data_IF_784857377663
#
_entry.id   IF_784857377663
#
_cell.length_a   1.000
_cell.length_b   1.000
_cell.length_c   1.000
_cell.angle_alpha   90.00
_cell.angle_beta   90.00
_cell.angle_gamma   90.00
#
_symmetry.space_group_name_H-M   'P 1'
#
loop_
_entity.id
_entity.type
_entity.pdbx_description
1 polymer ?
#
# COMPACT_ATOMS: atom_id res chain seq x y z
N UNK A 1 -15.73 28.95 7.09
CA UNK A 1 -15.79 27.41 6.43
C UNK A 1 -16.34 27.50 4.97
N UNK A 2 -16.23 28.40 3.76
CA UNK A 2 -16.51 28.37 2.86
C UNK A 2 -16.09 27.40 1.62
N UNK A 3 -14.92 26.50 2.33
CA UNK A 3 -14.32 25.69 1.63
C UNK A 3 -13.98 24.16 2.33
N UNK A 4 -14.93 24.14 3.35
CA UNK A 4 -15.15 22.68 4.15
C UNK A 4 -13.63 22.82 5.00
N UNK A 5 -12.92 23.67 4.91
CA UNK A 5 -11.17 23.46 5.64
C UNK A 5 -11.97 23.66 6.93
N UNK A 6 -11.56 22.72 8.65
CA UNK A 6 -11.80 23.26 9.94
C UNK A 6 -10.30 23.61 10.29
N UNK A 7 -10.20 24.67 10.72
CA UNK A 7 -8.57 25.18 11.37
C UNK A 7 -9.01 25.18 12.99
N UNK A 8 -7.88 24.23 13.54
CA UNK A 8 -7.98 24.21 15.15
C UNK A 8 -7.25 25.28 15.91
N UNK A 9 -6.72 25.96 15.24
CA UNK A 9 -6.39 27.18 15.70
C UNK A 9 -5.79 28.43 15.18
N UNK A 10 -5.91 29.44 15.64
CA UNK A 10 -5.37 30.62 14.83
C UNK A 10 -3.50 30.53 14.32
N UNK A 11 -2.58 30.12 15.38
CA UNK A 11 -1.12 29.78 15.02
C UNK A 11 -1.20 29.13 13.94
N UNK A 12 -1.80 27.70 13.69
CA UNK A 12 -1.31 26.52 12.54
C UNK A 12 -1.47 27.37 11.18
N UNK A 13 -2.45 28.80 11.15
CA UNK A 13 -2.03 29.57 9.96
C UNK A 13 -0.67 30.26 9.48
N UNK A 14 0.15 30.63 10.78
CA UNK A 14 1.47 31.17 10.65
C UNK A 14 2.22 30.22 10.38
N UNK A 15 2.43 29.03 11.24
CA UNK A 15 2.82 27.58 10.88
C UNK A 15 2.97 27.23 9.21
N UNK A 16 1.90 27.18 8.77
CA UNK A 16 1.63 27.01 7.15
C UNK A 16 2.02 27.54 6.21
N UNK A 17 2.83 29.18 7.07
CA UNK A 17 3.31 29.93 6.05
C UNK A 17 4.70 29.94 5.68
N UNK A 18 5.26 28.94 6.67
CA UNK A 18 6.46 28.76 7.07
C UNK A 18 7.29 27.43 6.46
N UNK A 19 5.82 26.40 5.89
CA UNK A 19 6.08 25.36 5.35
C UNK A 19 7.56 25.01 4.48
N UNK A 20 8.42 24.13 4.55
CA UNK A 20 9.22 23.95 3.97
C UNK A 20 8.50 22.60 2.95
N UNK A 21 8.18 21.28 3.22
CA UNK A 21 7.78 20.34 2.54
C UNK A 21 6.43 19.60 3.46
N UNK A 22 5.65 19.34 2.64
CA UNK A 22 4.43 18.58 2.84
C UNK A 22 4.58 17.12 2.15
N UNK A 23 4.94 16.25 3.33
CA UNK A 23 4.67 14.97 3.37
C UNK A 23 2.94 14.28 3.71
N UNK A 24 2.77 12.88 2.28
CA UNK A 24 1.47 12.78 2.27
C UNK A 24 1.65 10.58 2.33
N UNK A 25 0.46 10.35 2.93
CA UNK A 25 0.24 9.41 3.14
C UNK A 25 -0.25 8.78 1.72
N UNK A 26 0.30 7.76 0.99
CA UNK A 26 -0.28 7.16 -0.17
C UNK A 26 -1.80 6.85 -0.07
N UNK A 27 -2.18 5.78 0.62
CA UNK A 27 -3.44 5.26 0.80
C UNK A 27 -4.65 6.13 1.18
N UNK A 28 -5.53 6.04 0.97
CA UNK A 28 -7.05 7.62 0.90
C UNK A 28 -6.75 8.72 0.81
N UNK A 29 -4.76 9.25 0.67
CA UNK A 29 -4.71 10.21 0.21
C UNK A 29 -4.28 10.99 -0.54
N UNK A 30 -2.91 10.26 -1.46
CA UNK A 30 -2.96 10.70 -3.00
C UNK A 30 -4.10 9.66 -3.47
N UNK A 31 -4.25 8.21 -3.00
CA UNK A 31 -5.32 7.17 -3.74
C UNK A 31 -6.69 7.34 -3.55
N UNK A 32 -7.38 7.22 -4.15
CA UNK A 32 -8.78 6.82 -3.91
C UNK A 32 -9.05 6.10 -2.29
N UNK A 33 -8.27 5.12 -1.93
CA UNK A 33 -8.12 4.03 -1.06
C UNK A 33 -8.85 2.94 -1.19
N UNK A 34 -9.55 2.43 -2.43
CA UNK A 34 -10.19 1.53 -2.55
C UNK A 34 -9.72 0.55 -3.69
N UNK A 35 -8.53 -0.55 -2.98
CA UNK A 35 -7.76 -1.17 -3.94
C UNK A 35 -8.65 -2.27 -4.36
N UNK A 36 -8.39 -2.45 -5.74
CA UNK A 36 -8.89 -3.13 -6.70
C UNK A 36 -7.64 -4.34 -7.13
N UNK A 37 -8.32 -5.72 -7.04
CA UNK A 37 -7.36 -6.89 -7.62
C UNK A 37 -7.85 -6.61 -9.37
N UNK A 38 -7.02 -6.26 -10.01
CA UNK A 38 -6.63 -6.00 -11.55
C UNK A 38 -5.96 -7.33 -12.35
N UNK A 39 -5.38 -8.61 -12.14
CA UNK A 39 -4.60 -9.44 -12.98
C UNK A 39 -4.42 -10.37 -11.80
N UNK A 40 -4.45 -11.40 -11.98
CA UNK A 40 -4.35 -12.71 -11.31
C UNK A 40 -3.72 -13.56 -12.30
N UNK A 41 -2.16 -14.30 -11.77
CA UNK A 41 -1.57 -15.28 -12.83
C UNK A 41 -1.25 -16.32 -11.96
N UNK A 42 -1.19 -17.21 -13.10
CA UNK A 42 -1.51 -19.34 -12.17
C UNK A 42 -3.07 -19.28 -12.48
N UNK A 43 -3.39 -20.50 -12.27
CA UNK A 43 -4.66 -20.75 -12.56
C UNK A 43 -5.57 -19.38 -11.52
N UNK A 44 -6.41 -18.93 -12.27
CA UNK A 44 -6.95 -18.01 -11.58
C UNK A 44 -8.06 -18.61 -10.17
N UNK A 45 -8.85 -19.05 -10.65
CA UNK A 45 -9.95 -20.04 -9.42
C UNK A 45 -9.15 -19.95 -8.35
N UNK A 46 -7.83 -21.24 -8.41
CA UNK A 46 -7.34 -21.87 -7.31
C UNK A 46 -6.19 -20.59 -6.78
N UNK A 47 -6.07 -19.97 -7.57
CA UNK A 47 -5.24 -18.78 -6.85
C UNK A 47 -5.80 -18.05 -5.94
N UNK A 48 -6.99 -17.25 -6.67
CA UNK A 48 -7.84 -16.50 -6.00
C UNK A 48 -8.87 -17.35 -4.86
N UNK A 49 -8.65 -18.14 -5.15
CA UNK A 49 -9.75 -19.17 -3.67
C UNK A 49 -8.92 -18.95 -2.45
N UNK A 50 -7.29 -19.89 -2.43
CA UNK A 50 -6.52 -19.71 -1.82
C UNK A 50 -6.54 -18.74 -1.29
N UNK A 51 -6.01 -17.36 -1.57
CA UNK A 51 -5.97 -16.25 -1.40
C UNK A 51 -7.23 -15.16 -0.43
N UNK A 52 -8.27 -15.95 -1.08
CA UNK A 52 -9.27 -15.35 -0.45
C UNK A 52 -9.36 -15.73 0.74
N UNK A 53 -9.48 -17.21 1.32
CA UNK A 53 -9.47 -17.98 2.26
C UNK A 53 -8.56 -17.84 3.36
N UNK A 54 -7.32 -17.60 3.00
CA UNK A 54 -6.38 -17.03 4.34
C UNK A 54 -6.80 -15.78 4.70
N UNK A 55 -7.20 -14.70 3.76
CA UNK A 55 -7.21 -13.55 3.80
C UNK A 55 -8.19 -12.96 4.40
N UNK A 56 -9.78 -14.26 4.61
CA UNK A 56 -10.81 -13.87 5.69
C UNK A 56 -10.60 -12.89 7.18
N UNK A 57 -9.25 -13.69 7.63
CA UNK A 57 -8.99 -12.85 9.02
C UNK A 57 -8.61 -11.88 9.13
N UNK A 58 -7.53 -11.44 7.96
CA UNK A 58 -7.13 -10.51 7.99
C UNK A 58 -7.47 -8.86 7.50
N UNK A 59 -7.06 -7.96 8.74
CA UNK A 59 -8.11 -6.47 8.08
C UNK A 59 -7.30 -5.65 7.26
N UNK A 60 -5.99 -6.05 6.22
CA UNK A 60 -5.76 -5.65 5.45
C UNK A 60 -5.88 -4.63 4.27
N UNK A 61 -5.82 -3.53 3.98
CA UNK A 61 -6.69 -3.28 2.69
C UNK A 61 -6.73 -4.05 1.88
N UNK A 62 -5.56 -4.77 1.44
CA UNK A 62 -5.35 -5.61 0.27
C UNK A 62 -6.06 -6.84 0.30
N UNK A 63 -6.28 -7.23 1.58
CA UNK A 63 -7.44 -8.53 1.89
C UNK A 63 -8.81 -8.36 1.67
N UNK A 64 -9.41 -6.89 1.90
CA UNK A 64 -10.44 -6.26 1.19
C UNK A 64 -10.98 -6.64 0.07
N UNK A 65 -9.96 -6.58 -0.83
CA UNK A 65 -9.41 -6.51 -2.33
C UNK A 65 -9.80 -7.67 -3.09
N UNK A 66 -8.84 -8.66 -2.32
CA UNK A 66 -9.10 -9.87 -2.59
C UNK A 66 -10.30 -10.59 -2.45
N UNK A 67 -10.98 -9.94 -1.40
CA UNK A 67 -12.00 -10.76 -1.11
C UNK A 67 -13.29 -10.51 -1.83
N UNK A 68 -13.74 -9.53 -1.99
CA UNK A 68 -14.89 -8.88 -2.43
C UNK A 68 -14.45 -9.36 -4.14
N UNK A 69 -13.01 -9.43 -4.53
CA UNK A 69 -13.22 -10.06 -6.15
C UNK A 69 -13.32 -11.89 -6.04
N UNK A 70 -13.34 -12.35 -4.54
CA UNK A 70 -13.86 -13.86 -4.50
C UNK A 70 -15.34 -13.86 -4.43
N UNK A 71 -15.69 -12.84 -4.02
CA UNK A 71 -17.13 -12.69 -3.65
C UNK A 71 -17.93 -12.48 -5.03
N UNK A 72 -17.22 -11.76 -5.82
CA UNK A 72 -17.33 -11.03 -7.85
C UNK A 72 -17.54 -12.23 -8.15
N UNK A 73 -16.49 -13.14 -8.39
CA UNK A 73 -16.45 -14.51 -8.81
C UNK A 73 -17.39 -15.72 -8.41
N UNK A 74 -17.75 -15.23 -7.48
CA UNK A 74 -18.85 -16.30 -6.48
C UNK A 74 -17.84 -17.68 -6.21
N UNK A 75 -16.96 -17.63 -5.20
CA UNK A 75 -15.97 -18.51 -4.83
C UNK A 75 -16.22 -18.86 -3.61
N UNK A 76 -16.27 -19.96 -3.42
CA UNK A 76 -16.45 -20.08 -1.62
C UNK A 76 -15.14 -20.05 -1.00
N UNK A 77 -15.37 -19.29 0.24
CA UNK A 77 -14.29 -19.53 0.84
C UNK A 77 -14.34 -20.09 2.13
N UNK A 78 -13.19 -21.09 2.31
CA UNK A 78 -12.53 -21.88 3.09
C UNK A 78 -12.00 -21.77 4.16
N UNK A 79 -12.49 -22.30 5.65
CA UNK A 79 -11.93 -22.27 6.84
C UNK A 79 -10.32 -22.50 6.63
N UNK A 80 -9.43 -21.85 7.08
CA UNK A 80 -8.31 -22.38 7.26
C UNK A 80 -8.08 -22.72 9.11
N UNK A 81 -6.23 -23.30 8.85
CA UNK A 81 -6.13 -24.09 10.27
C UNK A 81 -4.73 -22.76 10.76
N UNK A 82 -4.47 -22.71 12.00
CA UNK A 82 -2.95 -22.40 12.15
C UNK A 82 -2.75 -20.77 11.71
N UNK A 83 -3.55 -20.06 11.08
CA UNK A 83 -3.33 -18.61 10.86
C UNK A 83 -2.68 -17.65 11.58
N UNK A 84 -1.63 -16.79 11.09
CA UNK A 84 -0.35 -16.65 11.36
C UNK A 84 -0.26 -15.16 10.65
N UNK A 85 -0.63 -13.63 10.74
CA UNK A 85 0.14 -12.47 10.57
C UNK A 85 1.57 -12.07 10.57
N UNK A 86 2.27 -11.98 9.66
CA UNK A 86 3.53 -11.78 9.54
C UNK A 86 3.04 -10.49 9.29
N UNK A 87 4.04 -9.47 10.54
CA UNK A 87 4.08 -8.25 10.40
C UNK A 87 4.64 -7.96 8.79
N UNK A 88 4.27 -6.82 8.25
CA UNK A 88 5.25 -6.21 6.91
C UNK A 88 5.26 -7.29 5.91
N UNK A 89 5.14 -8.74 5.90
CA UNK A 89 5.69 -9.34 5.28
C UNK A 89 4.32 -10.09 4.68
N UNK A 90 3.30 -10.63 5.47
CA UNK A 90 2.25 -11.50 5.04
C UNK A 90 0.94 -12.20 6.07
N UNK A 91 0.83 -12.77 5.44
CA UNK A 91 0.13 -14.31 6.22
C UNK A 91 0.02 -15.55 5.80
N UNK A 92 0.42 -16.24 6.62
CA UNK A 92 0.35 -17.98 6.60
C UNK A 92 -0.78 -18.72 7.15
N UNK A 93 -1.18 -19.80 6.65
CA UNK A 93 -1.70 -20.44 7.10
C UNK A 93 -2.23 -22.29 6.63
N UNK A 94 -2.66 -23.00 7.46
CA UNK A 94 -3.26 -24.43 6.83
C UNK A 94 -4.72 -24.53 6.17
N UNK A 95 -4.33 -24.64 5.04
CA UNK A 95 -5.64 -24.48 4.16
C UNK A 95 -5.37 -25.71 3.24
N UNK A 96 -6.55 -26.91 3.24
CA UNK A 96 -6.79 -28.62 2.98
C UNK A 96 -5.80 -29.13 3.48
N UNK A 97 -4.98 -28.88 4.96
CA UNK A 97 -4.15 -29.64 5.13
C UNK A 97 -2.67 -29.50 4.78
N UNK A 98 -2.72 -28.35 3.99
CA UNK A 98 -1.26 -28.16 3.48
C UNK A 98 -0.69 -26.69 3.54
N UNK A 99 0.23 -26.04 3.75
CA UNK A 99 0.96 -24.85 4.38
C UNK A 99 0.55 -24.19 2.73
N UNK A 100 -0.09 -22.75 3.62
CA UNK A 100 -0.39 -22.18 2.30
C UNK A 100 -0.02 -20.42 2.82
N UNK A 101 0.43 -19.58 1.81
CA UNK A 101 0.30 -17.86 2.43
C UNK A 101 0.30 -17.53 1.44
N UNK A 102 -0.07 -15.77 1.47
CA UNK A 102 -0.71 -14.57 0.56
C UNK A 102 0.93 -13.70 1.40
N UNK A 103 1.04 -12.71 0.20
CA UNK A 103 2.33 -12.22 1.19
C UNK A 103 3.09 -11.49 0.04
N UNK A 104 4.08 -10.76 0.33
CA UNK A 104 5.21 -9.48 -0.36
C UNK A 104 6.28 -10.72 -0.51
N UNK A 105 6.96 -10.13 -1.46
CA UNK A 105 8.29 -10.98 -1.68
C UNK A 105 9.20 -10.99 -0.53
N UNK A 106 9.29 -10.43 0.66
CA UNK A 106 10.16 -10.52 2.10
C UNK A 106 9.18 -11.83 2.27
N UNK A 107 8.28 -11.85 2.35
CA UNK A 107 7.52 -13.92 2.94
C UNK A 107 8.44 -14.67 2.40
N UNK A 108 8.78 -14.66 1.26
CA UNK A 108 9.51 -15.63 0.17
C UNK A 108 11.27 -15.82 0.18
N UNK A 109 11.71 -15.02 1.74
CA UNK A 109 13.49 -15.95 1.73
C UNK A 109 13.70 -17.02 1.56
N UNK A 110 13.43 -17.82 1.94
CA UNK A 110 13.45 -19.03 1.62
C UNK A 110 12.34 -20.50 0.58
N UNK A 111 12.15 -19.26 -0.45
CA UNK A 111 11.41 -19.77 -1.55
C UNK A 111 11.82 -19.74 -2.59
N UNK A 112 11.81 -20.83 -3.66
CA UNK A 112 12.87 -20.23 -4.96
C UNK A 112 11.42 -19.72 -5.83
N UNK A 113 11.71 -18.47 -6.64
CA UNK A 113 11.02 -17.59 -7.27
C UNK A 113 11.56 -17.94 -8.39
N UNK A 114 10.28 -18.39 -9.36
CA UNK A 114 10.69 -19.03 -11.15
C UNK A 114 11.27 -17.16 -11.48
N UNK A 115 12.35 -17.51 -12.61
CA UNK A 115 12.52 -16.17 -12.95
C UNK A 115 11.51 -15.51 -14.06
N UNK A 116 10.26 -16.29 -14.34
CA UNK A 116 9.00 -15.54 -15.24
C UNK A 116 8.70 -15.07 -14.40
N UNK A 117 8.19 -15.67 -13.15
CA UNK A 117 7.61 -15.43 -12.39
C UNK A 117 7.86 -14.05 -11.70
N UNK A 118 9.16 -13.53 -11.55
CA UNK A 118 9.88 -12.70 -10.74
C UNK A 118 9.50 -11.28 -11.59
N UNK A 119 10.22 -12.14 -13.34
CA UNK A 119 10.11 -10.56 -14.40
C UNK A 119 8.33 -9.85 -14.10
N UNK A 120 7.47 -11.07 -14.27
CA UNK A 120 5.67 -10.61 -14.45
C UNK A 120 5.82 -9.95 -13.02
N UNK A 121 5.99 -9.80 -11.80
CA UNK A 121 5.97 -9.11 -10.74
C UNK A 121 6.78 -7.81 -10.99
N UNK A 122 7.54 -7.64 -11.41
CA UNK A 122 8.44 -6.86 -11.47
C UNK A 122 7.53 -5.52 -13.04
N UNK A 123 7.31 -6.22 -13.36
CA UNK A 123 6.05 -5.51 -14.64
C UNK A 123 5.04 -5.01 -14.03
N UNK A 124 3.92 -6.21 -13.54
CA UNK A 124 2.96 -5.02 -13.16
C UNK A 124 3.35 -4.28 -11.81
N UNK A 125 4.64 -4.25 -11.09
CA UNK A 125 5.30 -3.34 -10.16
C UNK A 125 5.43 -2.22 -10.97
N UNK A 126 5.90 -2.28 -11.88
CA UNK A 126 6.23 -1.22 -12.59
C UNK A 126 4.82 -0.22 -13.35
N UNK A 127 4.05 -1.15 -13.14
CA UNK A 127 2.32 -0.60 -13.47
C UNK A 127 1.96 0.08 -12.27
N UNK A 128 2.40 0.37 -11.32
CA UNK A 128 1.99 0.76 -9.89
C UNK A 128 0.73 -0.03 -9.36
N UNK A 129 1.44 -1.63 -9.29
CA UNK A 129 0.63 -2.37 -8.89
C UNK A 129 1.30 -2.77 -7.51
N UNK A 130 0.48 -3.06 -6.60
CA UNK A 130 1.13 -4.16 -5.48
C UNK A 130 0.91 -5.40 -5.81
N UNK A 131 1.54 -6.30 -5.94
CA UNK A 131 1.75 -7.61 -6.15
C UNK A 131 1.90 -7.96 -4.63
N UNK A 132 0.95 -9.54 -4.71
CA UNK A 132 1.59 -10.17 -3.75
C UNK A 132 1.68 -11.93 -4.37
N UNK A 133 2.61 -12.51 -3.38
CA UNK A 133 2.24 -14.13 -3.82
C UNK A 133 1.55 -14.82 -3.15
N UNK A 134 1.08 -15.85 -3.98
CA UNK A 134 -0.07 -16.64 -3.20
C UNK A 134 1.24 -18.25 -3.85
N UNK A 135 1.39 -18.85 -2.30
CA UNK A 135 1.45 -20.45 -2.44
C UNK A 135 1.35 -21.18 -1.70
N UNK A 136 1.42 -22.30 -1.75
CA UNK A 136 0.52 -23.83 -1.48
C UNK A 136 1.23 -24.33 -1.92
N UNK A 137 1.79 -25.50 -0.42
CA UNK A 137 2.40 -26.50 -0.49
C UNK A 137 3.87 -26.53 -1.10
N UNK A 138 3.93 -25.35 -0.02
CA UNK A 138 6.00 -24.98 -0.72
C UNK A 138 6.11 -24.31 -2.12
N UNK A 139 5.01 -24.04 -2.80
CA UNK A 139 5.46 -23.70 -4.14
C UNK A 139 4.48 -22.61 -4.15
N UNK A 140 4.67 -21.51 -5.37
CA UNK A 140 4.28 -20.73 -5.42
C UNK A 140 3.35 -20.72 -6.25
N UNK A 141 1.83 -21.04 -6.41
CA UNK A 141 0.78 -21.16 -7.50
C UNK A 141 0.43 -20.54 -8.31
N UNK A 142 1.03 -18.54 -7.72
CA UNK A 142 0.20 -17.79 -8.06
C UNK A 142 0.69 -16.17 -7.77
N UNK A 143 0.54 -15.13 -8.83
CA UNK A 143 0.39 -13.40 -8.24
C UNK A 143 -0.85 -13.25 -8.39
N UNK A 144 -1.17 -12.37 -7.02
CA UNK A 144 -2.68 -11.57 -7.42
C UNK A 144 -2.22 -9.78 -7.30
N UNK A 145 -2.42 -8.68 -8.31
CA UNK A 145 -1.79 -8.04 -8.66
C UNK A 145 -3.16 -6.70 -8.52
N UNK A 146 -2.83 -5.96 -7.14
CA UNK A 146 -3.80 -4.78 -6.72
C UNK A 146 -3.31 -3.83 -6.97
N UNK A 147 -3.96 -2.92 -7.12
CA UNK A 147 -4.46 -1.25 -7.81
C UNK A 147 -5.19 -0.87 -6.99
N UNK A 148 -4.71 0.40 -5.60
CA UNK A 148 -5.16 1.70 -5.13
C UNK A 148 -4.98 2.83 -6.40
N UNK A 149 -5.94 3.19 -6.97
CA UNK A 149 -5.66 4.45 -8.16
C UNK A 149 -5.28 5.86 -7.59
N UNK A 150 -4.49 6.65 -7.88
CA UNK A 150 -4.51 8.02 -7.78
C UNK A 150 -5.54 9.07 -7.42
N UNK A 151 -6.37 9.68 -6.90
CA UNK A 151 -7.29 10.44 -7.22
C UNK A 151 -7.13 11.42 -8.33
N UNK A 152 -8.17 11.62 -8.98
CA UNK A 152 -7.99 12.59 -9.87
C UNK A 152 -7.40 14.24 -9.97
N UNK A 153 -7.75 14.29 -8.95
CA UNK A 153 -7.22 16.25 -8.35
C UNK A 153 -5.89 15.76 -7.85
N UNK A 154 -5.26 14.72 -7.65
CA UNK A 154 -4.08 14.37 -6.86
C UNK A 154 -2.66 14.94 -7.49
N UNK A 155 -2.67 15.09 -9.21
CA UNK A 155 -1.81 15.40 -9.66
C UNK A 155 -1.94 17.36 -9.85
N UNK A 156 -3.01 17.77 -9.91
CA UNK A 156 -3.54 19.07 -9.70
C UNK A 156 -2.65 19.83 -8.63
N UNK A 157 -3.06 19.07 -7.60
CA UNK A 157 -2.84 19.41 -5.81
C UNK A 157 -1.43 19.19 -5.70
N UNK A 158 -0.45 18.93 -6.07
CA UNK A 158 0.81 18.43 -6.13
C UNK A 158 1.07 19.75 -6.93
N UNK A 159 0.99 19.28 -7.66
CA UNK A 159 1.76 20.85 -8.99
C UNK A 159 1.50 22.21 -8.49
N UNK A 160 0.00 22.51 -7.89
CA UNK A 160 0.21 23.87 -6.74
C UNK A 160 1.40 23.95 -6.03
N UNK A 161 1.11 22.75 -4.97
CA UNK A 161 2.07 22.93 -3.99
C UNK A 161 3.60 22.98 -4.22
N UNK A 162 4.43 22.61 -5.43
CA UNK A 162 5.18 22.91 -6.08
C UNK A 162 5.54 24.01 -6.69
N UNK A 163 4.48 24.78 -7.10
CA UNK A 163 4.48 25.45 -7.58
C UNK A 163 4.59 26.83 -6.50
N UNK A 164 3.94 27.18 -5.42
CA UNK A 164 4.63 27.47 -4.19
C UNK A 164 5.48 27.66 -3.55
N UNK A 165 6.58 26.67 -3.75
CA UNK A 165 8.20 26.15 -3.52
C UNK A 165 8.55 25.55 -2.15
N UNK A 166 7.20 24.21 -2.44
CA UNK A 166 7.03 22.98 -1.18
C UNK A 166 7.31 22.02 -2.02
N UNK A 167 8.23 21.16 -1.38
CA UNK A 167 8.87 20.22 -1.68
C UNK A 167 7.14 19.28 -1.16
N UNK A 168 7.82 18.13 -1.98
CA UNK A 168 6.42 16.56 -2.00
C UNK A 168 7.29 15.91 -1.57
N UNK A 169 6.76 15.34 -0.42
CA UNK A 169 7.20 13.89 -0.47
C UNK A 169 5.93 12.77 -0.08
N UNK A 170 6.31 11.25 -0.58
CA UNK A 170 5.24 10.58 -0.56
C UNK A 170 6.00 9.32 0.44
N UNK A 171 5.13 8.86 1.81
CA UNK A 171 5.51 7.91 2.18
C UNK A 171 4.18 6.73 2.20
N UNK A 172 5.04 5.78 1.97
CA UNK A 172 4.02 4.31 1.79
C UNK A 172 4.97 3.03 2.33
N UNK A 173 3.72 2.11 2.89
CA UNK A 173 4.43 0.93 2.91
C UNK A 173 4.99 0.15 1.55
N UNK A 174 4.82 0.51 0.71
CA UNK A 174 4.47 -0.16 -0.47
C UNK A 174 5.56 -0.37 -0.84
N UNK A 175 6.48 -1.16 -1.90
CA UNK A 175 7.46 -1.04 -2.55
C UNK A 175 8.51 -0.12 -3.17
N UNK A 176 9.27 0.04 -3.60
CA UNK A 176 9.75 0.98 -4.19
C UNK A 176 9.49 1.61 -5.40
N UNK A 177 9.31 -0.07 -6.02
CA UNK A 177 8.97 0.32 -7.72
C UNK A 177 7.50 1.08 -7.89
N UNK A 178 7.11 0.55 -6.89
CA UNK A 178 4.81 0.86 -6.84
C UNK A 178 5.12 2.16 -6.62
N UNK A 179 5.11 2.53 -5.46
CA UNK A 179 5.73 3.97 -4.93
C UNK A 179 6.04 4.44 -5.92
N UNK A 180 7.42 4.32 -6.57
CA UNK A 180 7.67 5.38 -7.84
C UNK A 180 7.29 5.90 -9.10
N UNK A 181 6.67 4.42 -8.79
CA UNK A 181 5.23 4.65 -10.22
C UNK A 181 4.51 5.28 -9.71
N UNK A 182 3.58 5.76 -8.80
CA UNK A 182 2.69 5.93 -8.45
C UNK A 182 3.09 7.33 -8.22
N UNK A 183 4.58 8.02 -7.78
CA UNK A 183 4.89 9.15 -7.34
C UNK A 183 5.26 10.15 -8.65
N UNK A 184 5.36 9.22 -10.08
CA UNK A 184 5.99 9.55 -11.26
C UNK A 184 4.50 10.05 -12.22
N UNK A 185 3.17 9.72 -11.86
CA UNK A 185 1.91 9.53 -12.42
C UNK A 185 1.36 11.15 -11.78
N UNK A 186 1.86 11.35 -10.12
CA UNK A 186 1.10 12.45 -9.75
C UNK A 186 2.06 13.86 -9.38
N UNK A 187 3.68 13.77 -10.43
CA UNK A 187 4.66 14.25 -10.16
C UNK A 187 5.18 14.75 -8.17
N UNK A 188 5.17 13.73 -7.56
CA UNK A 188 5.77 13.60 -6.54
C UNK A 188 7.17 14.01 -6.40
N UNK A 189 7.91 14.88 -5.18
CA UNK A 189 9.41 14.93 -5.78
C UNK A 189 10.12 14.02 -5.10
N UNK A 190 9.64 13.20 -4.50
CA UNK A 190 10.62 11.80 -3.22
C UNK A 190 9.60 10.83 -2.93
N UNK A 191 10.09 10.05 -2.49
CA UNK A 191 9.11 8.87 -2.08
C UNK A 191 10.47 7.93 -0.93
N UNK A 192 9.41 8.01 0.13
CA UNK A 192 10.37 7.02 1.19
C UNK A 192 9.21 6.04 1.31
N UNK A 193 9.42 4.66 0.95
CA UNK A 193 8.60 3.67 0.28
C UNK A 193 9.07 2.57 1.15
N UNK A 194 8.21 1.25 1.73
CA UNK A 194 8.59 -0.30 2.62
C UNK A 194 8.71 0.52 3.86
N UNK A 195 7.83 1.66 4.08
CA UNK A 195 7.76 1.81 5.35
C UNK A 195 6.85 1.37 6.61
N UNK A 196 7.37 0.75 7.92
CA UNK A 196 5.65 0.18 8.38
C UNK A 196 5.17 1.03 9.29
N UNK A 197 3.96 0.77 9.72
CA UNK A 197 3.26 1.77 10.43
C UNK A 197 3.40 2.57 11.36
N UNK A 198 4.09 1.65 12.07
CA UNK A 198 5.32 2.38 13.53
C UNK A 198 6.32 3.10 13.28
N UNK A 199 6.75 2.93 12.30
CA UNK A 199 7.79 3.74 11.67
C UNK A 199 7.61 5.37 10.50
N UNK A 200 5.75 5.44 10.28
CA UNK A 200 5.82 6.34 9.53
C UNK A 200 6.73 7.90 10.64
N UNK A 201 5.72 7.85 11.91
CA UNK A 201 5.65 8.94 12.90
C UNK A 201 7.78 9.42 13.18
N UNK A 202 8.32 8.19 12.96
CA UNK A 202 9.80 8.00 13.20
C UNK A 202 10.72 8.99 12.14
N UNK A 203 9.92 8.54 10.51
CA UNK A 203 10.53 9.22 9.30
C UNK A 203 10.16 11.26 9.52
N UNK A 204 8.71 11.07 9.93
CA UNK A 204 8.96 12.56 9.77
C UNK A 204 9.39 13.13 11.28
N UNK A 205 9.91 12.76 12.13
CA UNK A 205 10.71 13.53 13.51
C UNK A 205 12.22 13.75 12.60
N UNK A 206 12.52 12.49 12.19
CA UNK A 206 14.29 12.66 11.02
C UNK A 206 14.07 13.94 10.44
N UNK A 207 12.81 14.33 9.43
CA UNK A 207 12.93 15.52 9.00
C UNK A 207 12.95 16.14 9.34
N UNK A 208 12.18 16.71 10.76
CA UNK A 208 11.98 17.51 11.25
C UNK A 208 13.22 18.08 12.48
N UNK A 209 14.03 16.72 12.84
CA UNK A 209 15.50 17.35 13.61
C UNK A 209 16.06 17.34 12.47
N UNK A 210 16.07 17.48 11.31
CA UNK A 210 17.42 17.88 9.80
C UNK A 210 16.65 19.48 9.88
N UNK A 211 15.65 20.06 10.60
CA UNK A 211 15.15 21.80 10.09
C UNK A 211 14.62 21.83 8.93
N UNK A 212 13.42 20.60 8.98
CA UNK A 212 12.70 21.13 8.10
C UNK A 212 11.54 21.26 8.08
N UNK A 213 10.37 22.61 8.00
CA UNK A 213 9.53 22.66 8.81
C UNK A 213 8.57 21.71 7.29
N UNK A 214 7.83 20.68 8.26
CA UNK A 214 6.88 19.58 7.57
C UNK A 214 5.48 19.63 7.99
N UNK A 215 4.91 19.82 7.20
CA UNK A 215 3.10 19.06 7.06
C UNK A 215 3.07 18.12 6.56
N UNK A 216 2.27 16.96 7.62
CA UNK A 216 1.70 15.88 7.39
C UNK A 216 0.62 16.07 7.02
N UNK A 217 0.11 14.97 5.55
CA UNK A 217 -1.24 15.03 5.14
C UNK A 217 -1.77 13.20 4.95
N UNK A 218 -2.99 12.74 5.89
CA UNK A 218 -3.24 12.13 5.95
C UNK A 218 -4.57 11.47 5.91
N UNK A 219 -5.18 10.21 6.17
CA UNK A 219 -6.72 10.01 6.07
C UNK A 219 -7.03 10.03 7.87
N UNK A 220 -5.83 10.11 8.54
CA UNK A 220 -6.27 9.95 10.14
C UNK A 220 -6.67 8.36 10.73
N UNK A 221 -6.86 7.48 9.42
CA UNK A 221 -7.37 5.85 10.28
C UNK A 221 -5.44 5.75 10.43
N UNK A 222 -4.92 5.91 9.18
CA UNK A 222 -3.44 4.61 9.41
C UNK A 222 -2.49 6.17 9.82
N UNK A 223 -2.66 7.18 9.87
CA UNK A 223 -1.79 8.29 10.18
C UNK A 223 -1.91 8.46 11.94
N UNK A 224 -2.73 8.25 12.30
CA UNK A 224 -2.50 8.90 13.61
C UNK A 224 -1.76 8.78 14.69
N UNK A 225 -0.47 7.67 14.70
CA UNK A 225 0.65 8.03 14.81
C UNK A 225 1.64 8.71 14.81
N UNK A 226 1.45 9.75 13.54
CA UNK A 226 2.25 10.29 12.91
C UNK A 226 2.06 11.95 13.31
N UNK A 227 0.70 11.84 13.72
CA UNK A 227 0.48 13.55 14.12
C UNK A 227 0.29 13.49 15.33
#
# INVERSE_FOLDING_TARGET
>A
AKMGVLIKNGEVLQEVSDLDTVVFDKTGTITVGKPQVTDIIGDTKQVLQVAASLEESSEHPLATAIMKRAADDGLNIEQVREFAAIEGKGVRAEYQGQEAFVGSERLLEEINISREMKMTAEKLQSEAKTVVYVGLAGNIIGLIAIQDVPKASSPEAIKELRARGLKTVMLTGDNAAVAQAIADQVGIDQVIAGVLPNEKAQHIKELQNAGVKVAFVGDGINAAPAL
#
